data_IF_112634354031
#
_entry.id   IF_112634354031
#
_cell.length_a   1.000
_cell.length_b   1.000
_cell.length_c   1.000
_cell.angle_alpha   90.00
_cell.angle_beta   90.00
_cell.angle_gamma   90.00
#
_symmetry.space_group_name_H-M   'P 1'
#
loop_
_entity.id
_entity.type
_entity.pdbx_description
1 polymer ?
#
# COMPACT_ATOMS: atom_id res chain seq x y z
N UNK A 1 1.55 20.65 -17.02
CA UNK A 1 0.07 19.89 -17.11
C UNK A 1 0.47 19.27 -18.27
N UNK A 2 1.14 19.89 -19.99
CA UNK A 2 1.42 18.60 -20.69
C UNK A 2 2.70 17.67 -20.28
N UNK A 3 3.40 18.20 -19.75
CA UNK A 3 4.44 17.01 -18.90
C UNK A 3 3.98 15.99 -17.87
N UNK A 4 3.21 16.13 -16.90
CA UNK A 4 3.06 15.72 -15.87
C UNK A 4 1.93 14.33 -16.20
N UNK A 5 1.33 14.22 -17.32
CA UNK A 5 0.70 13.38 -18.19
C UNK A 5 1.57 12.47 -18.84
N UNK A 6 2.16 13.09 -19.62
CA UNK A 6 3.31 12.40 -20.26
C UNK A 6 4.36 11.76 -18.99
N UNK A 7 4.59 12.28 -18.24
CA UNK A 7 5.21 11.55 -16.86
C UNK A 7 4.78 10.32 -16.37
N UNK A 8 3.82 10.39 -16.41
CA UNK A 8 2.77 9.45 -15.90
C UNK A 8 2.73 8.31 -16.95
N UNK A 9 2.26 8.64 -18.21
CA UNK A 9 2.62 7.50 -19.37
C UNK A 9 4.06 6.82 -19.24
N UNK A 10 4.80 8.08 -19.54
CA UNK A 10 6.40 7.23 -19.19
C UNK A 10 6.98 6.58 -18.26
N UNK A 11 6.73 7.09 -17.07
CA UNK A 11 6.81 6.18 -15.54
C UNK A 11 5.86 4.73 -15.71
N UNK A 12 4.97 4.54 -16.71
CA UNK A 12 4.33 3.31 -16.55
C UNK A 12 4.64 2.28 -17.59
N UNK A 13 5.72 3.03 -18.93
CA UNK A 13 5.92 2.25 -19.99
C UNK A 13 7.15 1.86 -19.58
N UNK A 14 8.06 2.54 -18.46
CA UNK A 14 9.65 2.07 -18.40
C UNK A 14 9.50 1.02 -16.97
N UNK A 15 8.51 1.07 -16.72
CA UNK A 15 8.46 -0.80 -15.64
C UNK A 15 8.36 -1.94 -16.34
N UNK A 16 7.78 -1.89 -17.33
CA UNK A 16 7.38 -3.39 -18.01
C UNK A 16 8.45 -3.95 -18.30
N UNK A 17 9.77 -3.25 -18.48
CA UNK A 17 10.80 -4.32 -19.54
C UNK A 17 12.30 -4.22 -18.85
N UNK A 18 11.71 -4.44 -16.85
CA UNK A 18 13.48 -4.65 -16.54
C UNK A 18 13.30 -6.34 -15.10
N UNK A 19 12.16 -7.04 -15.90
CA UNK A 19 11.80 -7.95 -15.10
C UNK A 19 12.94 -9.40 -15.92
N UNK A 20 14.00 -9.47 -16.14
CA UNK A 20 14.59 -10.77 -16.88
C UNK A 20 16.15 -10.24 -16.83
N UNK A 21 16.56 -10.59 -15.48
CA UNK A 21 17.93 -11.34 -15.15
C UNK A 21 18.29 -12.09 -13.95
N UNK A 22 18.55 -12.94 -13.47
CA UNK A 22 18.94 -14.04 -12.30
C UNK A 22 19.85 -13.60 -12.39
N UNK A 23 20.50 -13.71 -10.96
CA UNK A 23 21.12 -14.70 -10.14
C UNK A 23 21.86 -14.31 -9.25
N UNK A 24 21.83 -15.78 -7.99
CA UNK A 24 22.73 -15.82 -7.35
C UNK A 24 23.37 -15.19 -6.01
N UNK A 25 23.07 -15.20 -5.30
CA UNK A 25 24.04 -15.38 -3.69
C UNK A 25 23.50 -16.78 -3.30
N UNK A 26 24.63 -17.62 -3.81
CA UNK A 26 25.64 -18.27 -3.48
C UNK A 26 26.23 -17.38 -1.75
N UNK A 27 25.90 -18.73 -1.17
CA UNK A 27 26.43 -18.93 0.46
C UNK A 27 27.94 -18.52 0.44
N UNK A 28 28.26 -17.60 1.05
CA UNK A 28 30.16 -17.13 1.57
C UNK A 28 29.94 -17.06 2.78
N UNK A 29 29.93 -17.60 3.50
CA UNK A 29 30.99 -17.72 4.94
C UNK A 29 31.10 -16.23 5.76
N UNK A 30 30.93 -15.98 6.87
CA UNK A 30 31.68 -15.62 7.54
C UNK A 30 32.56 -14.16 7.81
N UNK A 31 31.28 -13.43 8.50
CA UNK A 31 31.96 -12.12 8.95
C UNK A 31 31.41 -11.60 10.29
N UNK A 32 32.19 -11.85 11.21
CA UNK A 32 31.93 -11.95 12.59
C UNK A 32 32.11 -10.68 12.40
N UNK A 33 31.14 -9.48 11.80
CA UNK A 33 31.26 -7.88 12.32
C UNK A 33 31.43 -8.23 13.58
N UNK A 34 32.43 -7.08 14.57
CA UNK A 34 32.38 -6.81 15.60
C UNK A 34 31.39 -5.82 16.55
N UNK A 35 29.91 -6.35 16.14
CA UNK A 35 28.98 -5.96 16.58
C UNK A 35 28.59 -5.51 18.06
N UNK A 36 28.64 -4.32 18.47
CA UNK A 36 28.56 -3.89 19.68
C UNK A 36 27.10 -4.51 20.36
N UNK A 37 26.60 -5.35 20.05
CA UNK A 37 25.14 -6.08 20.36
C UNK A 37 25.65 -7.39 21.27
N UNK A 38 24.93 -7.73 22.03
CA UNK A 38 25.25 -8.90 22.80
C UNK A 38 24.60 -10.57 22.02
N UNK A 39 25.13 -11.09 21.70
CA UNK A 39 24.84 -12.30 20.95
C UNK A 39 23.58 -12.44 20.67
N UNK A 40 22.47 -12.95 19.60
CA UNK A 40 21.08 -13.26 19.09
C UNK A 40 20.39 -12.25 18.87
N UNK A 41 21.18 -10.69 18.91
CA UNK A 41 21.14 -9.59 18.21
C UNK A 41 21.67 -8.28 17.27
N UNK A 42 20.62 -7.70 16.84
CA UNK A 42 21.31 -6.98 15.52
C UNK A 42 21.21 -5.72 15.83
N UNK A 43 22.37 -4.78 15.09
CA UNK A 43 22.29 -3.10 15.29
C UNK A 43 21.09 -2.65 14.10
N UNK A 44 20.20 -2.28 14.63
CA UNK A 44 18.77 -1.68 13.73
C UNK A 44 18.94 -0.11 13.99
N UNK A 45 19.02 0.97 13.83
CA UNK A 45 18.76 2.14 13.89
C UNK A 45 19.55 2.91 15.30
N UNK A 46 20.54 2.35 15.53
CA UNK A 46 21.29 2.42 16.92
C UNK A 46 21.26 2.18 18.07
N UNK A 47 19.88 1.04 17.65
CA UNK A 47 19.43 0.25 18.50
C UNK A 47 19.90 -1.79 18.75
N UNK A 48 19.85 -2.45 19.58
CA UNK A 48 20.50 -3.59 19.70
C UNK A 48 18.83 -4.58 19.62
N UNK A 49 18.29 -5.11 18.88
CA UNK A 49 17.15 -6.00 18.56
C UNK A 49 17.01 -7.16 18.68
N UNK A 50 16.70 -8.01 19.21
CA UNK A 50 16.30 -9.40 18.72
C UNK A 50 15.94 -9.58 17.33
N UNK A 51 16.47 -10.11 16.25
CA UNK A 51 15.90 -10.68 15.19
C UNK A 51 15.79 -11.99 15.48
N UNK A 52 13.98 -12.33 15.40
CA UNK A 52 13.79 -13.72 15.71
C UNK A 52 13.46 -14.20 13.74
N UNK A 53 14.64 -14.82 13.40
CA UNK A 53 14.76 -15.39 11.72
C UNK A 53 13.57 -16.00 11.64
N UNK A 54 12.53 -16.43 12.90
CA UNK A 54 11.61 -17.18 12.03
C UNK A 54 10.15 -16.33 12.02
N UNK A 55 9.97 -14.96 12.09
CA UNK A 55 9.50 -14.09 11.78
C UNK A 55 10.12 -13.49 10.28
N UNK A 56 8.99 -13.66 9.28
CA UNK A 56 9.16 -13.09 8.28
C UNK A 56 9.37 -11.53 8.06
N UNK A 57 9.98 -10.66 7.62
CA UNK A 57 10.68 -9.11 7.65
C UNK A 57 9.48 -8.29 7.48
N UNK A 58 8.17 -8.93 7.24
CA UNK A 58 7.05 -8.43 7.42
C UNK A 58 5.95 -9.45 8.11
N UNK A 59 4.88 -8.70 9.05
CA UNK A 59 3.78 -9.66 9.97
C UNK A 59 2.81 -9.40 8.80
N UNK A 60 2.09 -10.29 8.55
CA UNK A 60 0.98 -10.51 7.79
C UNK A 60 -0.27 -9.68 8.83
N UNK A 61 -0.20 -8.46 8.77
CA UNK A 61 -1.03 -7.40 9.37
C UNK A 61 -0.36 -6.05 8.81
N UNK A 62 0.72 -5.86 8.42
CA UNK A 62 1.20 -4.71 7.85
C UNK A 62 0.60 -3.75 6.92
N UNK A 63 0.32 -2.67 7.13
CA UNK A 63 0.06 -1.92 6.04
C UNK A 63 0.83 -1.06 5.66
N UNK A 64 2.18 -2.00 4.20
CA UNK A 64 3.50 -1.45 4.41
C UNK A 64 3.32 -0.13 3.32
N UNK A 65 2.22 -0.27 2.08
CA UNK A 65 2.28 1.26 1.11
C UNK A 65 1.62 2.02 1.85
N UNK A 66 0.70 2.17 2.85
CA UNK A 66 0.19 3.52 3.65
C UNK A 66 1.43 3.78 4.87
N UNK A 67 1.71 2.63 5.67
CA UNK A 67 3.15 3.35 6.51
C UNK A 67 4.31 3.71 5.58
N UNK A 68 4.68 3.71 4.28
CA UNK A 68 5.77 4.16 4.05
C UNK A 68 5.33 5.37 3.02
N UNK A 69 4.21 5.56 3.03
CA UNK A 69 3.60 6.88 2.42
C UNK A 69 3.10 7.90 3.61
N UNK A 70 2.54 7.09 4.98
CA UNK A 70 2.48 8.09 5.65
C UNK A 70 3.59 8.48 6.91
N UNK A 71 4.93 7.94 6.70
CA UNK A 71 5.57 7.63 7.42
C UNK A 71 5.96 7.41 8.69
N UNK A 72 4.54 6.86 9.31
CA UNK A 72 5.00 5.89 10.66
C UNK A 72 3.56 4.91 10.49
N UNK A 73 3.84 3.53 11.18
CA UNK A 73 2.71 2.79 11.51
C UNK A 73 2.09 3.46 12.71
N UNK A 74 2.02 4.27 13.19
CA UNK A 74 1.53 5.34 14.29
C UNK A 74 0.57 6.20 13.48
N UNK A 75 0.71 6.78 12.23
CA UNK A 75 0.22 7.34 11.87
C UNK A 75 -1.89 7.27 11.82
N UNK A 76 -2.48 8.72 12.24
CA UNK A 76 -3.46 7.92 12.44
C UNK A 76 -4.46 7.41 11.00
N UNK A 77 -3.44 7.58 9.71
CA UNK A 77 -4.55 6.62 8.95
C UNK A 77 -4.32 5.74 8.42
N UNK A 78 -3.00 5.25 9.11
CA UNK A 78 -2.50 3.49 9.44
C UNK A 78 -3.65 3.11 10.54
N UNK A 79 -3.23 3.99 11.36
CA UNK A 79 -3.88 3.06 12.51
C UNK A 79 -6.03 2.79 12.27
N UNK A 80 -6.54 3.87 11.65
CA UNK A 80 -7.78 3.96 11.09
C UNK A 80 -7.86 2.66 9.94
N UNK A 81 -7.01 2.40 9.16
CA UNK A 81 -7.06 1.30 8.48
C UNK A 81 -7.22 0.03 9.39
N UNK A 82 -5.68 0.15 10.44
CA UNK A 82 -6.12 -1.07 11.60
C UNK A 82 -7.33 -1.38 12.33
N UNK A 83 -8.28 -0.28 12.56
CA UNK A 83 -9.10 -0.20 13.49
C UNK A 83 -9.87 -0.83 12.94
N UNK A 84 -10.45 -0.38 11.28
CA UNK A 84 -11.36 -1.03 10.23
C UNK A 84 -11.47 -2.57 10.25
N UNK A 85 -10.39 -3.15 9.78
CA UNK A 85 -9.59 -4.57 9.74
C UNK A 85 -9.80 -5.09 10.56
N UNK A 86 -9.38 -4.60 11.98
CA UNK A 86 -9.30 -5.17 13.31
C UNK A 86 -10.66 -5.38 13.67
N UNK A 87 -11.85 -4.38 14.29
CA UNK A 87 -13.06 -4.68 14.62
C UNK A 87 -14.21 -4.79 13.88
N UNK A 88 -13.98 -4.69 12.30
CA UNK A 88 -15.09 -4.71 11.92
C UNK A 88 -14.74 -5.72 10.49
N UNK A 89 -13.94 -5.95 9.54
CA UNK A 89 -13.58 -6.92 8.64
C UNK A 89 -13.19 -8.65 9.39
N UNK A 90 -12.67 -8.22 10.08
CA UNK A 90 -12.09 -9.59 10.91
C UNK A 90 -12.77 -9.94 12.08
N UNK A 91 -14.19 -9.43 12.11
CA UNK A 91 -15.17 -10.06 13.30
C UNK A 91 -15.89 -10.51 12.39
N UNK A 92 -16.26 -10.72 11.39
CA UNK A 92 -17.00 -11.19 10.35
C UNK A 92 -16.22 -12.44 9.30
N UNK A 93 -17.24 -13.58 8.88
CA UNK A 93 -16.41 -14.40 8.31
C UNK A 93 -16.54 -14.18 6.51
N UNK A 94 -17.21 -13.05 6.69
CA UNK A 94 -16.98 -12.62 4.80
C UNK A 94 -15.94 -11.63 5.07
N UNK A 95 -15.79 -11.12 6.04
CA UNK A 95 -14.63 -10.16 5.82
C UNK A 95 -12.96 -11.11 6.43
N UNK A 96 -13.31 -12.00 6.69
CA UNK A 96 -12.05 -13.08 7.07
C UNK A 96 -11.60 -13.50 5.79
N UNK A 97 -12.70 -13.56 4.67
CA UNK A 97 -12.25 -14.50 3.55
C UNK A 97 -11.78 -13.48 2.34
N UNK A 98 -12.63 -12.19 2.46
CA UNK A 98 -11.73 -11.34 1.77
C UNK A 98 -10.47 -11.05 1.94
N UNK A 99 -9.76 -10.66 3.68
CA UNK A 99 -8.87 -10.40 3.59
C UNK A 99 -7.73 -11.43 3.42
N UNK A 100 -8.07 -12.68 3.28
CA UNK A 100 -7.05 -13.48 2.94
C UNK A 100 -6.90 -13.77 1.42
N UNK A 101 -8.10 -13.79 0.78
CA UNK A 101 -7.60 -13.22 -0.62
C UNK A 101 -6.99 -11.98 -0.97
N UNK A 102 -7.16 -11.07 -0.07
CA UNK A 102 -6.36 -9.82 -0.49
C UNK A 102 -5.03 -9.63 -0.03
N UNK A 103 -5.21 -10.11 1.27
CA UNK A 103 -3.36 -10.25 1.77
C UNK A 103 -2.73 -10.98 1.07
N UNK A 104 -2.27 -12.04 -0.14
CA UNK A 104 -2.19 -12.78 -0.99
C UNK A 104 -1.46 -11.71 -1.76
N UNK A 105 -2.80 -11.30 -2.57
CA UNK A 105 -2.44 -10.26 -3.80
C UNK A 105 -1.62 -9.01 -3.20
N UNK A 106 -1.81 -8.34 -2.10
CA UNK A 106 -0.89 -7.47 -1.82
C UNK A 106 0.41 -7.38 -1.12
N UNK A 107 0.72 -8.31 -0.49
CA UNK A 107 1.87 -8.74 -0.03
C UNK A 107 2.83 -9.41 -1.10
N UNK A 108 2.32 -9.88 -2.20
CA UNK A 108 3.06 -10.14 -3.06
C UNK A 108 3.75 -8.71 -4.05
N UNK A 109 3.38 -7.43 -3.72
CA UNK A 109 3.69 -6.50 -4.48
C UNK A 109 4.08 -5.31 -3.75
N UNK A 110 3.39 -5.17 -2.47
CA UNK A 110 3.50 -4.15 -1.45
C UNK A 110 5.09 -3.56 -1.10
N UNK A 111 5.51 -4.97 -0.95
CA UNK A 111 7.15 -4.76 -0.15
C UNK A 111 8.07 -3.60 -1.20
N UNK A 112 7.92 -3.94 -2.27
CA UNK A 112 8.62 -3.63 -3.51
C UNK A 112 8.42 -2.14 -3.62
N UNK A 113 6.76 -1.58 -3.43
CA UNK A 113 6.18 -0.71 -3.51
C UNK A 113 6.92 0.44 -2.41
N UNK A 114 6.83 -0.22 -1.08
CA UNK A 114 6.58 0.59 0.12
C UNK A 114 8.73 0.30 -0.25
N UNK A 115 9.46 -0.21 -0.70
CA UNK A 115 10.99 0.36 -1.18
C UNK A 115 11.19 1.60 -1.68
N UNK A 116 10.43 1.70 -2.78
CA UNK A 116 10.41 2.72 -3.66
C UNK A 116 9.86 4.28 -3.20
N UNK A 117 8.71 4.34 -2.01
CA UNK A 117 8.47 5.15 -1.70
C UNK A 117 9.63 5.63 -0.48
N UNK A 118 9.99 5.08 0.37
CA UNK A 118 11.57 5.10 0.93
C UNK A 118 12.45 5.99 0.12
N UNK A 119 13.20 5.37 -0.68
CA UNK A 119 13.90 6.02 -1.56
C UNK A 119 13.46 7.48 -2.74
N UNK A 120 12.45 7.37 -2.75
CA UNK A 120 11.86 8.44 -3.57
C UNK A 120 10.75 9.18 -2.78
N UNK A 121 11.21 10.51 -2.22
CA UNK A 121 9.94 11.61 -1.84
C UNK A 121 9.05 12.31 -2.63
N UNK A 122 8.55 12.24 -3.74
CA UNK A 122 8.11 12.49 -5.39
C UNK A 122 6.74 11.11 -5.35
N UNK A 123 7.99 10.47 -5.27
CA UNK A 123 6.58 9.21 -5.45
C UNK A 123 5.86 8.76 -4.23
N UNK A 124 6.47 8.81 -3.48
CA UNK A 124 5.93 8.94 -1.67
C UNK A 124 4.82 9.75 -1.89
N UNK A 125 4.81 11.26 -2.01
CA UNK A 125 3.78 12.02 -2.18
C UNK A 125 2.62 11.84 -3.30
N UNK A 126 2.93 11.28 -4.06
CA UNK A 126 1.92 11.17 -5.21
C UNK A 126 2.03 9.66 -4.85
N UNK A 127 2.02 8.22 -4.12
CA UNK A 127 1.13 7.43 -3.45
C UNK A 127 0.13 7.88 -2.42
N UNK A 128 0.42 8.62 -1.75
CA UNK A 128 0.10 9.56 -0.70
C UNK A 128 -0.80 10.39 -1.04
N UNK A 129 -1.32 10.81 -2.29
CA UNK A 129 -2.79 11.47 -2.75
C UNK A 129 -3.18 10.42 -3.46
N UNK A 130 -3.15 9.49 -3.81
CA UNK A 130 -3.61 8.95 -4.37
C UNK A 130 -4.29 7.86 -3.75
N UNK A 131 -3.73 7.20 -2.28
CA UNK A 131 -4.15 6.61 -1.40
C UNK A 131 -5.61 7.41 -0.23
N UNK A 132 -4.88 8.60 0.22
CA UNK A 132 -6.00 8.85 0.74
C UNK A 132 -7.06 9.44 0.67
N UNK A 133 -7.69 9.83 -0.64
CA UNK A 133 -8.50 9.50 -1.14
C UNK A 133 -9.79 8.55 -1.02
N UNK A 134 -8.96 7.17 -1.19
CA UNK A 134 -9.33 5.75 -0.58
C UNK A 134 -9.62 5.73 0.80
N UNK A 135 -8.26 6.13 1.83
CA UNK A 135 -8.61 5.87 3.00
C UNK A 135 -9.83 6.88 3.79
N UNK A 136 -10.01 8.02 2.91
CA UNK A 136 -11.03 8.42 3.52
C UNK A 136 -12.81 7.92 3.25
N UNK A 137 -12.84 6.99 1.94
CA UNK A 137 -13.73 6.56 1.60
C UNK A 137 -13.81 5.08 2.86
N UNK A 138 -12.84 4.65 2.72
CA UNK A 138 -13.36 3.55 3.74
C UNK A 138 -13.52 3.90 5.11
N UNK A 139 -13.51 5.33 5.58
CA UNK A 139 -14.35 5.58 6.56
C UNK A 139 -15.43 5.12 6.94
N UNK A 140 -16.26 5.15 5.51
CA UNK A 140 -17.80 4.28 5.81
C UNK A 140 -17.79 3.36 6.50
N UNK A 141 -16.90 2.29 6.56
CA UNK A 141 -17.26 0.98 7.32
C UNK A 141 -17.13 1.30 8.35
N UNK A 142 -17.25 2.05 9.37
CA UNK A 142 -16.95 2.47 10.54
C UNK A 142 -18.29 2.77 10.95
N UNK A 143 -19.20 2.98 10.48
CA UNK A 143 -20.76 2.59 10.80
C UNK A 143 -21.62 1.16 10.71
N UNK A 144 -20.29 0.39 10.23
CA UNK A 144 -20.93 -1.06 10.84
C UNK A 144 -20.94 -1.39 11.85
N UNK A 145 -21.81 -2.08 12.23
CA UNK A 145 -21.59 -2.65 14.15
C UNK A 145 -21.36 -4.10 13.94
N UNK A 146 -19.81 -3.78 14.43
CA UNK A 146 -19.06 -5.32 15.14
C UNK A 146 -19.58 -6.32 15.10
N UNK A 147 -19.27 -7.41 14.07
CA UNK A 147 -19.77 -8.93 13.61
C UNK A 147 -21.19 -8.64 12.80
N UNK A 148 -20.97 -8.04 12.29
CA UNK A 148 -22.92 -7.87 11.14
C UNK A 148 -22.24 -8.37 10.31
N UNK A 149 -22.79 -9.15 9.67
CA UNK A 149 -22.38 -10.11 8.57
C UNK A 149 -22.68 -8.58 7.13
N UNK A 150 -23.86 -8.88 7.06
CA UNK A 150 -24.95 -8.28 6.29
C UNK A 150 -24.19 -6.86 6.41
N UNK A 151 -24.11 -5.91 6.98
CA UNK A 151 -23.88 -4.46 7.09
C UNK A 151 -22.14 -4.69 6.79
N UNK A 152 -21.29 -5.35 7.05
CA UNK A 152 -19.75 -5.60 6.33
C UNK A 152 -20.03 -5.78 4.87
N UNK A 153 -20.87 -6.83 4.46
CA UNK A 153 -20.73 -7.10 2.99
C UNK A 153 -21.31 -6.13 1.77
N UNK A 154 -22.51 -5.36 2.34
CA UNK A 154 -23.23 -4.15 1.89
C UNK A 154 -22.17 -2.54 1.57
N UNK A 155 -21.96 -2.86 3.03
CA UNK A 155 -20.80 -1.51 3.14
C UNK A 155 -19.38 -1.62 2.28
N UNK A 156 -18.62 -2.33 2.80
CA UNK A 156 -18.06 -3.14 1.63
C UNK A 156 -18.03 -3.26 0.41
N UNK A 157 -19.25 -3.78 -0.22
CA UNK A 157 -19.20 -3.77 -1.60
C UNK A 157 -19.78 -2.26 -2.16
N UNK A 158 -20.40 -1.51 -1.41
CA UNK A 158 -20.11 -0.03 -1.61
C UNK A 158 -18.95 1.04 -1.65
N UNK A 159 -18.23 0.39 -0.68
CA UNK A 159 -17.23 1.03 -0.45
C UNK A 159 -16.28 0.94 -1.58
N UNK A 160 -16.08 -0.02 -2.09
CA UNK A 160 -15.44 -0.62 -3.21
C UNK A 160 -15.56 0.23 -4.02
N UNK A 161 -17.22 0.18 -4.70
CA UNK A 161 -17.42 0.52 -5.72
C UNK A 161 -17.43 2.32 -5.62
N UNK A 162 -17.48 2.87 -4.78
CA UNK A 162 -17.20 4.13 -4.29
C UNK A 162 -15.50 4.35 -5.01
N UNK A 163 -15.00 3.75 -4.30
CA UNK A 163 -13.26 4.17 -4.63
C UNK A 163 -12.90 3.61 -6.48
N UNK A 164 -13.63 2.38 -6.32
CA UNK A 164 -13.27 2.54 -8.53
C UNK A 164 -14.16 3.29 -8.96
N UNK A 165 -15.12 4.16 -8.60
CA UNK A 165 -15.66 4.72 -9.43
C UNK A 165 -15.27 5.82 -9.34
N UNK A 166 -14.69 6.50 -8.27
CA UNK A 166 -13.95 7.67 -7.94
C UNK A 166 -13.07 7.71 -9.19
N UNK A 167 -11.80 6.45 -8.65
CA UNK A 167 -10.74 6.77 -10.32
C UNK A 167 -10.82 6.43 -11.61
N UNK A 168 -12.26 5.85 -11.98
CA UNK A 168 -12.74 6.33 -13.17
C UNK A 168 -13.41 7.70 -13.46
N UNK A 169 -13.98 7.91 -12.31
CA UNK A 169 -14.82 9.56 -13.22
C UNK A 169 -13.86 10.24 -13.18
N UNK A 170 -12.89 10.68 -12.42
CA UNK A 170 -11.55 11.95 -12.36
C UNK A 170 -11.65 12.02 -13.97
N UNK A 171 -10.74 10.75 -14.07
CA UNK A 171 -9.87 10.65 -15.73
C UNK A 171 -10.82 10.70 -16.97
N UNK A 172 -12.13 10.29 -16.92
CA UNK A 172 -13.29 10.19 -17.86
C UNK A 172 -13.49 11.99 -17.72
N UNK A 173 -13.90 12.95 -16.81
CA UNK A 173 -14.16 14.25 -16.39
C UNK A 173 -13.17 15.03 -17.06
N UNK A 174 -11.57 14.80 -16.73
CA UNK A 174 -10.66 15.15 -17.10
C UNK A 174 -10.69 14.99 -18.69
N UNK A 175 -10.57 13.95 -19.22
CA UNK A 175 -10.31 13.80 -20.89
C UNK A 175 -11.37 14.39 -21.74
N UNK A 176 -12.66 14.24 -21.23
CA UNK A 176 -14.26 15.12 -21.73
C UNK A 176 -13.22 16.80 -22.10
N UNK A 177 -12.85 17.40 -20.86
CA UNK A 177 -13.16 18.37 -20.45
C UNK A 177 -11.71 19.02 -21.67
N UNK A 178 -10.35 17.90 -21.57
CA UNK A 178 -9.82 18.42 -22.37
C UNK A 178 -9.99 18.23 -23.59
N UNK A 179 -10.68 17.51 -24.26
CA UNK A 179 -11.01 16.89 -25.72
C UNK A 179 -11.95 18.24 -26.20
N UNK A 180 -12.99 18.66 -24.83
CA UNK A 180 -13.95 20.27 -25.32
C UNK A 180 -12.94 21.03 -25.80
N UNK A 181 -11.83 21.55 -24.84
CA UNK A 181 -11.02 22.51 -25.04
C UNK A 181 -10.36 22.79 -26.56
N UNK A 182 -9.64 21.19 -27.00
CA UNK A 182 -9.06 20.86 -28.08
C UNK A 182 -9.69 20.87 -29.16
N UNK A 183 -11.14 21.17 -29.05
CA UNK A 183 -12.39 21.18 -30.28
C UNK A 183 -12.91 22.88 -30.78
N UNK A 184 -12.58 23.50 -29.20
CA UNK A 184 -13.33 24.70 -29.27
C UNK A 184 -11.58 25.62 -29.81
N UNK A 185 -10.68 24.94 -29.92
CA UNK A 185 -9.07 25.91 -30.48
C UNK A 185 -9.09 25.93 -32.13
N UNK A 186 -9.53 25.36 -32.94
CA UNK A 186 -10.33 25.23 -34.33
C UNK A 186 -10.85 24.95 -34.13
#
# INVERSE_FOLDING_TARGET
MKYFMIFLILVGLASVSHADEALSSNDTENNYDESPCPPGTVLKDGLCVVVDHNVPPFNQGDCLIATASFGSEMAPQVQMLREIRDKIVLKTYSGGLFMNGFNSIYYSFSPSIAELENENSIFKETVKIFITPMISVLSIMTFAEEGSEFQVIVLGISTIGLVVGMYVVIPIVVGFKIHGRLRSRK
#
